data_IF_735604347890
#
_entry.id   IF_735604347890
#
_cell.length_a   1.000
_cell.length_b   1.000
_cell.length_c   1.000
_cell.angle_alpha   90.00
_cell.angle_beta   90.00
_cell.angle_gamma   90.00
#
_symmetry.space_group_name_H-M   'P 1'
#
loop_
_entity.id
_entity.type
_entity.pdbx_description
1 polymer ?
#
# COMPACT_ATOMS: atom_id res chain seq x y z
N UNK A 1 -1.29 -15.42 9.09
CA UNK A 1 -0.17 -14.33 9.87
C UNK A 1 -0.13 -13.65 8.49
N UNK A 2 -0.31 -12.31 9.02
CA UNK A 2 0.20 -11.35 7.64
C UNK A 2 1.99 -10.88 8.05
N UNK A 3 2.35 -10.95 6.54
CA UNK A 3 4.10 -10.49 6.96
C UNK A 3 4.54 -9.19 7.26
N UNK A 4 3.66 -8.54 6.21
CA UNK A 4 3.71 -6.53 6.07
C UNK A 4 3.02 -6.03 7.34
N UNK A 5 1.49 -6.35 7.25
CA UNK A 5 1.03 -5.48 7.69
C UNK A 5 0.43 -5.54 9.11
N UNK A 6 0.06 -4.46 10.10
CA UNK A 6 0.01 -4.24 11.25
C UNK A 6 -1.36 -5.48 11.65
N UNK A 7 -0.92 -6.16 12.91
CA UNK A 7 -1.85 -7.23 13.17
C UNK A 7 -1.52 -7.32 14.93
N UNK A 8 -2.33 -8.02 15.77
CA UNK A 8 -2.00 -8.36 17.01
C UNK A 8 -0.60 -9.27 16.87
N UNK A 9 -0.81 -9.99 16.25
CA UNK A 9 0.77 -11.17 15.74
C UNK A 9 2.00 -10.44 15.73
N UNK A 10 1.32 -9.21 14.45
CA UNK A 10 2.66 -8.70 14.16
C UNK A 10 2.29 -7.20 14.22
N UNK A 11 2.70 -6.54 16.05
CA UNK A 11 2.37 -4.67 16.25
C UNK A 11 3.46 -3.99 15.81
N UNK A 12 4.60 -4.76 14.94
CA UNK A 12 5.50 -3.97 14.23
C UNK A 12 5.08 -3.65 12.78
N UNK A 13 4.26 -4.40 12.27
CA UNK A 13 3.61 -3.79 10.87
C UNK A 13 3.60 -2.53 10.73
N UNK A 14 3.03 -2.56 9.34
CA UNK A 14 2.62 -1.46 8.73
C UNK A 14 1.12 -1.15 8.40
N UNK A 15 0.51 0.06 8.04
CA UNK A 15 -0.70 0.21 7.27
C UNK A 15 -0.48 -0.17 5.79
N UNK A 16 -1.62 -0.53 5.82
CA UNK A 16 -1.72 -0.94 4.01
C UNK A 16 -1.25 0.33 3.03
N UNK A 17 -1.56 1.40 3.08
CA UNK A 17 -1.67 2.61 2.78
C UNK A 17 -0.14 2.87 2.87
N UNK A 18 0.53 2.16 3.88
CA UNK A 18 1.92 2.89 4.07
C UNK A 18 2.83 1.92 2.75
N UNK A 19 2.44 0.57 3.18
CA UNK A 19 3.38 0.05 2.67
C UNK A 19 2.65 0.24 0.74
N UNK A 20 1.53 0.65 0.02
CA UNK A 20 1.65 0.68 -1.29
C UNK A 20 2.09 2.30 -1.48
N UNK A 21 2.31 2.79 -0.40
CA UNK A 21 2.96 3.94 -0.96
C UNK A 21 4.40 3.63 -0.95
N UNK A 22 4.97 3.01 -0.19
CA UNK A 22 6.43 2.26 -0.25
C UNK A 22 6.45 1.55 -1.70
N UNK A 23 5.39 0.71 -2.26
CA UNK A 23 5.57 0.24 -3.41
C UNK A 23 5.67 1.33 -4.24
N UNK A 24 4.98 2.12 -4.58
CA UNK A 24 4.49 3.36 -5.39
C UNK A 24 5.72 3.82 -5.50
N UNK A 25 6.55 4.16 -4.55
CA UNK A 25 7.76 4.92 -4.54
C UNK A 25 8.67 3.87 -5.18
N UNK A 26 8.97 2.65 -5.09
CA UNK A 26 10.24 1.68 -5.65
C UNK A 26 9.89 1.71 -7.26
N UNK A 27 8.13 1.82 -7.55
CA UNK A 27 8.29 1.59 -9.10
C UNK A 27 8.58 3.03 -9.82
N UNK A 28 8.05 4.27 -9.33
CA UNK A 28 8.53 5.80 -9.52
C UNK A 28 10.13 5.31 -10.36
N UNK A 29 10.31 4.79 -8.92
CA UNK A 29 12.53 4.71 -9.44
C UNK A 29 13.20 3.77 -10.46
N UNK A 30 11.96 2.81 -10.59
CA UNK A 30 12.06 1.96 -11.93
C UNK A 30 11.85 2.55 -12.93
N UNK A 31 10.92 3.52 -13.29
CA UNK A 31 10.94 3.62 -14.20
C UNK A 31 11.28 5.41 -14.52
N UNK A 32 12.36 5.86 -13.39
CA UNK A 32 12.87 6.84 -14.11
C UNK A 32 14.78 6.32 -14.50
N UNK A 33 14.97 4.57 -14.40
CA UNK A 33 16.36 4.15 -14.83
C UNK A 33 15.88 4.07 -16.43
N UNK A 34 14.24 3.80 -17.05
CA UNK A 34 14.34 3.35 -18.43
C UNK A 34 13.51 4.46 -19.37
N UNK A 35 13.07 5.48 -18.63
CA UNK A 35 12.31 6.77 -19.30
C UNK A 35 13.24 6.85 -20.36
N UNK A 36 14.38 6.97 -21.07
CA UNK A 36 14.69 7.57 -22.24
C UNK A 36 15.51 6.35 -23.10
N UNK A 37 15.48 5.07 -22.69
CA UNK A 37 14.65 3.88 -23.54
C UNK A 37 13.81 3.84 -24.49
N UNK A 38 14.78 3.84 -25.95
CA UNK A 38 13.58 3.96 -26.99
C UNK A 38 13.19 2.67 -27.54
N UNK A 39 13.76 1.51 -26.62
CA UNK A 39 13.32 0.43 -27.42
C UNK A 39 12.22 -0.35 -26.86
N UNK A 40 11.36 -0.92 -28.13
CA UNK A 40 9.82 -0.83 -27.58
C UNK A 40 9.56 -1.69 -26.58
N UNK A 41 10.56 -2.96 -25.45
CA UNK A 41 10.50 -3.50 -24.95
C UNK A 41 9.97 -2.33 -23.64
N UNK A 42 11.57 -1.73 -23.79
CA UNK A 42 11.39 -0.23 -22.37
C UNK A 42 9.97 0.36 -22.60
N UNK A 43 9.52 0.88 -23.49
CA UNK A 43 8.55 1.41 -23.88
C UNK A 43 6.88 0.61 -23.11
N UNK A 44 7.27 -0.50 -23.85
CA UNK A 44 5.91 -1.44 -23.10
C UNK A 44 5.95 -1.58 -21.49
N UNK A 45 7.29 -1.36 -21.22
CA UNK A 45 7.46 -1.59 -19.27
C UNK A 45 7.16 -0.29 -18.88
N UNK A 46 7.26 0.75 -19.86
CA UNK A 46 7.07 1.88 -18.83
C UNK A 46 5.66 1.95 -18.84
N UNK A 47 4.72 1.99 -20.19
CA UNK A 47 3.33 2.20 -20.06
C UNK A 47 2.43 1.33 -19.02
N UNK A 48 3.38 0.15 -18.92
CA UNK A 48 2.68 -0.83 -17.84
C UNK A 48 2.64 -0.33 -16.66
N UNK A 49 3.76 0.17 -16.07
CA UNK A 49 4.45 1.10 -15.00
C UNK A 49 3.32 1.75 -14.72
N UNK A 50 3.32 2.55 -15.46
CA UNK A 50 2.43 4.11 -15.50
C UNK A 50 0.91 3.47 -14.79
N UNK A 51 0.39 2.53 -15.70
CA UNK A 51 -0.87 1.78 -15.25
C UNK A 51 -0.51 1.25 -14.00
N UNK A 52 -0.09 0.48 -13.30
CA UNK A 52 0.60 0.40 -12.14
C UNK A 52 -0.04 1.41 -11.38
N UNK A 53 0.93 2.73 -11.45
CA UNK A 53 1.09 4.01 -10.58
C UNK A 53 -0.13 4.45 -10.47
N UNK A 54 -1.17 4.49 -11.32
CA UNK A 54 -2.25 4.66 -11.55
C UNK A 54 -3.21 4.00 -10.42
N UNK A 55 -3.25 2.86 -10.75
CA UNK A 55 -4.13 2.09 -9.56
C UNK A 55 -3.48 1.97 -8.26
N UNK A 56 -2.08 1.82 -7.81
CA UNK A 56 -1.86 2.19 -6.68
C UNK A 56 -2.23 3.41 -6.06
N UNK A 57 -2.49 3.89 -6.89
CA UNK A 57 -2.87 5.42 -6.25
C UNK A 57 -4.49 5.40 -5.76
N UNK A 58 -5.21 5.28 -6.73
CA UNK A 58 -6.24 4.40 -6.50
C UNK A 58 -6.52 3.31 -4.82
N UNK A 59 -5.85 2.80 -4.69
CA UNK A 59 -5.44 1.69 -3.85
C UNK A 59 -5.37 2.44 -2.45
N UNK A 60 -4.30 3.38 -2.77
CA UNK A 60 -4.02 4.39 -1.40
C UNK A 60 -5.14 5.22 -0.99
N UNK A 61 -6.09 5.54 -1.87
CA UNK A 61 -6.78 6.56 -1.60
C UNK A 61 -8.15 5.47 -0.49
N UNK A 62 -8.45 3.94 -1.32
CA UNK A 62 -9.05 3.33 -0.76
C UNK A 62 -8.60 2.96 0.57
N UNK A 63 -7.88 2.39 0.50
CA UNK A 63 -7.07 1.82 2.14
C UNK A 63 -7.15 2.84 3.05
N UNK A 64 -7.01 4.69 2.92
CA UNK A 64 -6.55 5.57 3.76
C UNK A 64 -8.40 5.76 3.80
N UNK A 65 -9.37 5.62 3.21
CA UNK A 65 -10.70 6.08 3.06
C UNK A 65 -11.12 4.88 4.61
N UNK A 66 -10.63 3.51 4.26
CA UNK A 66 -10.89 2.35 5.17
C UNK A 66 -10.91 2.51 6.06
N UNK A 67 -9.21 3.54 6.29
CA UNK A 67 -8.76 3.50 8.05
C UNK A 67 -9.56 4.57 8.83
N UNK A 68 -10.12 5.79 7.53
CA UNK A 68 -11.08 6.82 8.38
C UNK A 68 -12.14 6.27 8.31
N UNK A 69 -13.23 5.19 7.99
CA UNK A 69 -14.07 4.87 8.61
C UNK A 69 -14.15 3.84 9.42
N UNK A 70 -12.98 2.97 9.90
CA UNK A 70 -12.96 2.24 10.97
C UNK A 70 -12.26 3.20 12.29
N UNK A 71 -11.75 4.50 12.23
CA UNK A 71 -11.47 5.34 12.88
C UNK A 71 -12.79 6.31 13.62
N UNK A 72 -13.64 6.38 12.66
CA UNK A 72 -14.76 7.26 13.04
C UNK A 72 -15.65 6.22 13.71
N UNK A 73 -15.83 4.68 13.27
CA UNK A 73 -16.89 3.69 14.01
C UNK A 73 -16.54 3.72 15.51
N UNK A 74 -14.75 3.04 15.40
CA UNK A 74 -14.38 2.26 16.00
C UNK A 74 -13.54 3.10 17.33
N UNK A 75 -12.84 3.95 16.78
CA UNK A 75 -11.53 4.70 17.54
C UNK A 75 -10.41 4.66 16.68
N UNK A 76 -8.75 4.80 17.26
CA UNK A 76 -7.84 4.78 16.47
C UNK A 76 -7.78 2.93 16.77
N UNK A 77 -6.43 2.40 15.43
CA UNK A 77 -6.16 1.27 15.96
C UNK A 77 -5.55 0.88 17.21
N UNK A 78 -5.52 -0.30 17.58
CA UNK A 78 -5.13 -0.23 18.93
C UNK A 78 -3.58 -1.69 18.76
N UNK A 79 -3.91 -2.54 17.47
CA UNK A 79 -3.05 -3.42 16.62
C UNK A 79 -1.58 -3.40 17.21
N UNK A 80 -1.01 -2.17 16.95
CA UNK A 80 0.37 -1.67 17.09
C UNK A 80 0.82 -2.06 18.83
N UNK A 81 -0.36 -2.16 19.31
CA UNK A 81 -0.09 -1.91 21.44
C UNK A 81 -0.42 -4.10 21.45
N UNK A 82 -0.80 -4.71 20.52
CA UNK A 82 -1.10 -6.09 20.66
C UNK A 82 -3.10 -6.08 20.75
N UNK A 83 -3.93 -4.88 20.71
CA UNK A 83 -5.03 -4.96 20.77
C UNK A 83 -5.48 -5.90 19.27
N UNK A 84 -7.54 -5.93 20.00
CA UNK A 84 -7.55 -6.80 19.00
C UNK A 84 -8.39 -6.22 17.69
N UNK A 85 -8.40 -6.83 16.60
CA UNK A 85 -8.61 -6.08 15.49
C UNK A 85 -10.12 -6.12 15.40
N UNK A 86 -10.75 -4.31 14.97
CA UNK A 86 -11.42 -3.43 15.18
C UNK A 86 -13.10 -4.12 14.04
N UNK A 87 -12.55 -5.34 13.34
CA UNK A 87 -13.59 -5.87 12.82
C UNK A 87 -13.20 -7.41 11.86
N UNK A 88 -14.24 -8.36 11.91
CA UNK A 88 -13.87 -9.94 11.96
C UNK A 88 -13.45 -10.29 13.32
N UNK A 89 -12.95 -11.85 13.30
CA UNK A 89 -12.63 -12.50 14.27
C UNK A 89 -11.46 -13.34 14.13
N UNK A 90 -10.79 -13.49 16.04
CA UNK A 90 -9.39 -13.81 15.75
C UNK A 90 -9.68 -15.68 15.70
#
# INVERSE_FOLDING_TARGET
MTHYLVTEENPAGKKLEEVLVIVRKDVIERCTLITDDMRPEAKAVLANNMKILNLLTEAIQLAEDSTSILDKAFGPSQASKGGPPRIGHL
#
